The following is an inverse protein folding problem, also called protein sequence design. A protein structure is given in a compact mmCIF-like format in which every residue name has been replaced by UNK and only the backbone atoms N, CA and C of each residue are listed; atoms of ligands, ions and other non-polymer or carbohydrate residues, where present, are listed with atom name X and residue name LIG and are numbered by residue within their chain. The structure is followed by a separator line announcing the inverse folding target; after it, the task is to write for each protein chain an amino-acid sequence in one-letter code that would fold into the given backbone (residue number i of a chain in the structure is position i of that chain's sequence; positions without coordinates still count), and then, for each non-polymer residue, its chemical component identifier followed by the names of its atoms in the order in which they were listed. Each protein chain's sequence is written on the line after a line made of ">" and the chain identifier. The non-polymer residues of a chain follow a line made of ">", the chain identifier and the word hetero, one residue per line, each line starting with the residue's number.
data_IF_933524920221
#
_entry.id   IF_933524920221
#
_cell.length_a   1.000
_cell.length_b   1.000
_cell.length_c   1.000
_cell.angle_alpha   90.00
_cell.angle_beta   90.00
_cell.angle_gamma   90.00
#
_symmetry.space_group_name_H-M   'P 1'
#
loop_
_entity.id
_entity.type
_entity.pdbx_description
1 polymer ?
#
# COMPACT_ATOMS: atom_id res chain seq x y z
N UNK A 1 18.92 23.12 -3.39
CA UNK A 1 17.78 22.64 -4.61
C UNK A 1 17.98 21.70 -4.93
N UNK A 2 19.06 20.48 -5.25
CA UNK A 2 19.02 19.80 -5.44
C UNK A 2 19.19 17.68 -4.88
N UNK A 3 17.86 18.24 -4.03
CA UNK A 3 17.38 16.98 -3.10
C UNK A 3 16.07 15.93 -3.71
N UNK A 4 15.79 16.53 -4.68
CA UNK A 4 14.05 16.24 -5.11
C UNK A 4 13.45 15.76 -5.89
N UNK A 5 14.55 15.37 -7.03
CA UNK A 5 14.28 14.33 -8.18
C UNK A 5 14.57 12.89 -7.77
N UNK A 6 15.11 12.50 -7.12
CA UNK A 6 16.33 10.93 -6.71
C UNK A 6 15.10 10.03 -6.50
N UNK A 7 14.00 10.69 -6.26
CA UNK A 7 12.79 9.27 -5.66
C UNK A 7 12.00 9.26 -6.67
N UNK A 8 11.95 10.03 -7.64
CA UNK A 8 10.99 9.58 -8.45
C UNK A 8 11.39 8.23 -9.41
N UNK A 9 12.14 7.56 -9.25
CA UNK A 9 12.73 6.56 -10.31
C UNK A 9 12.33 5.55 -9.73
N UNK A 10 11.68 4.91 -8.48
CA UNK A 10 11.70 3.71 -7.72
C UNK A 10 10.01 2.94 -7.83
N UNK A 11 9.29 3.71 -8.19
CA UNK A 11 7.68 3.64 -7.76
C UNK A 11 6.60 3.07 -9.06
N UNK A 12 6.70 2.85 -9.95
CA UNK A 12 6.08 2.44 -10.74
C UNK A 12 6.23 1.21 -11.67
N UNK A 13 6.98 0.51 -11.79
CA UNK A 13 7.06 -0.86 -12.73
C UNK A 13 7.18 -2.34 -11.71
N UNK A 14 5.74 -2.24 -11.63
CA UNK A 14 4.81 -3.38 -11.09
C UNK A 14 3.78 -3.57 -11.75
N UNK A 15 4.03 -4.04 -13.26
CA UNK A 15 2.97 -4.39 -14.20
C UNK A 15 3.71 -6.17 -14.60
N UNK A 16 3.81 -7.14 -14.73
CA UNK A 16 4.41 -8.52 -15.27
C UNK A 16 2.93 -8.74 -14.91
N UNK A 17 2.61 -9.67 -16.16
CA UNK A 17 1.33 -10.76 -16.35
C UNK A 17 2.47 -11.96 -16.92
N UNK A 18 1.64 -13.17 -16.48
CA UNK A 18 2.06 -14.83 -16.58
C UNK A 18 2.61 -15.56 -15.65
N UNK A 19 2.58 -16.32 -15.40
CA UNK A 19 1.78 -18.18 -16.26
C UNK A 19 1.77 -19.00 -15.20
N UNK A 20 0.37 -19.89 -15.37
CA UNK A 20 -0.02 -20.97 -14.98
C UNK A 20 0.62 -21.93 -13.81
N UNK A 21 -0.20 -22.97 -12.93
CA UNK A 21 -0.08 -23.85 -12.54
C UNK A 21 1.00 -24.83 -12.53
N UNK A 22 1.11 -25.30 -10.97
CA UNK A 22 1.67 -26.60 -10.94
C UNK A 22 0.73 -26.98 -9.53
N UNK A 23 0.29 -28.31 -9.33
CA UNK A 23 -0.05 -29.26 -8.93
C UNK A 23 0.98 -30.05 -8.46
N UNK A 24 1.14 -30.80 -7.19
CA UNK A 24 1.49 -31.57 -6.42
C UNK A 24 1.48 -31.16 -4.90
N UNK A 25 1.48 -32.99 -4.08
CA UNK A 25 1.06 -33.41 -2.98
C UNK A 25 2.46 -33.11 -2.27
N UNK A 26 1.86 -32.98 -0.92
CA UNK A 26 2.89 -33.50 -0.04
C UNK A 26 4.17 -33.16 0.69
N UNK A 27 3.58 -33.34 2.44
CA UNK A 27 4.44 -33.09 3.37
C UNK A 27 4.68 -31.77 4.02
N UNK A 28 3.96 -31.96 4.95
CA UNK A 28 4.06 -30.35 6.38
C UNK A 28 5.47 -29.86 6.89
N UNK A 29 5.94 -28.27 6.74
CA UNK A 29 7.04 -27.84 6.97
C UNK A 29 7.85 -28.43 8.35
N UNK A 30 8.75 -28.53 8.70
CA UNK A 30 9.28 -28.40 10.07
C UNK A 30 8.92 -27.27 10.82
N UNK A 31 8.80 -27.21 12.46
CA UNK A 31 8.04 -25.90 12.87
C UNK A 31 9.51 -24.79 12.71
N UNK A 32 8.35 -23.82 12.03
CA UNK A 32 9.63 -22.37 12.29
C UNK A 32 9.66 -22.01 13.20
N UNK A 33 10.93 -21.59 13.61
CA UNK A 33 11.12 -21.05 14.22
C UNK A 33 11.01 -19.53 14.12
N UNK A 34 10.03 -18.76 15.38
CA UNK A 34 9.28 -17.62 15.54
C UNK A 34 10.52 -16.54 15.02
N UNK A 35 9.92 -15.18 14.19
CA UNK A 35 11.35 -14.57 13.57
C UNK A 35 11.18 -14.05 15.07
N UNK A 36 12.26 -13.22 15.63
CA UNK A 36 12.44 -12.76 16.73
C UNK A 36 12.00 -11.02 16.46
N UNK A 37 10.99 -11.05 17.54
CA UNK A 37 10.44 -9.72 17.74
C UNK A 37 11.40 -8.61 17.77
N UNK A 38 12.23 -8.32 17.78
CA UNK A 38 13.27 -7.59 18.51
C UNK A 38 13.63 -6.37 17.12
N UNK A 39 13.22 -6.10 16.33
CA UNK A 39 13.33 -4.77 14.97
C UNK A 39 11.76 -3.94 14.56
N UNK A 40 10.86 -4.54 15.91
CA UNK A 40 9.60 -3.10 15.33
C UNK A 40 9.59 -2.32 16.64
N UNK A 41 9.30 -0.99 16.48
CA UNK A 41 9.72 -0.30 17.73
C UNK A 41 8.04 -0.37 18.60
N UNK A 42 8.48 -0.72 19.45
CA UNK A 42 6.51 -1.03 20.78
C UNK A 42 6.39 0.13 21.07
N UNK A 43 4.91 0.21 20.72
CA UNK A 43 4.35 1.35 21.80
C UNK A 43 4.07 0.53 23.40
N UNK A 44 4.60 -0.39 23.34
CA UNK A 44 3.87 -1.22 24.72
C UNK A 44 5.14 -1.73 25.71
N UNK A 45 4.87 -1.78 27.26
CA UNK A 45 6.17 -2.26 27.76
C UNK A 45 6.15 -3.44 28.25
N UNK A 46 6.67 -3.98 28.57
CA UNK A 46 6.91 -5.59 28.55
C UNK A 46 6.08 -6.24 29.13
N UNK A 47 5.25 -5.53 30.30
CA UNK A 47 4.21 -5.78 31.18
C UNK A 47 3.18 -5.93 30.16
N UNK A 48 2.91 -5.08 29.06
CA UNK A 48 1.76 -5.11 28.13
C UNK A 48 1.90 -6.29 26.83
N UNK A 49 2.71 -7.16 27.47
CA UNK A 49 3.17 -8.46 26.39
C UNK A 49 1.96 -8.66 25.77
N UNK A 50 0.41 -8.89 26.50
CA UNK A 50 -0.62 -9.69 26.07
C UNK A 50 -0.95 -8.62 24.31
N UNK A 51 -1.44 -7.62 24.74
CA UNK A 51 -1.25 -6.37 23.57
C UNK A 51 -0.70 -6.31 22.32
N UNK A 52 0.58 -6.29 22.62
CA UNK A 52 1.83 -7.11 21.61
C UNK A 52 1.41 -7.77 20.92
N UNK A 53 1.30 -9.44 21.43
CA UNK A 53 0.85 -10.67 20.89
C UNK A 53 -0.34 -9.92 20.06
N UNK A 54 -1.41 -9.67 20.32
CA UNK A 54 -2.92 -9.25 20.12
C UNK A 54 -2.28 -8.78 18.70
N UNK A 55 -1.93 -7.30 18.93
CA UNK A 55 -1.44 -6.44 17.69
C UNK A 55 -0.85 -7.36 16.64
N UNK A 56 -0.17 -8.30 17.09
CA UNK A 56 0.72 -9.24 15.71
C UNK A 56 0.08 -10.04 15.14
N UNK A 57 -1.46 -10.45 16.15
CA UNK A 57 -2.56 -10.98 15.25
C UNK A 57 -3.17 -10.59 14.39
N UNK A 58 -3.45 -9.29 14.85
CA UNK A 58 -3.87 -8.73 13.92
C UNK A 58 -3.65 -7.76 12.64
N UNK A 59 -1.84 -7.50 12.80
CA UNK A 59 -0.87 -7.41 11.75
C UNK A 59 -1.14 -8.57 10.85
N UNK A 60 -1.07 -9.82 11.34
CA UNK A 60 -0.86 -11.32 10.16
C UNK A 60 -2.55 -11.62 9.66
N UNK A 61 -2.97 -11.32 10.20
CA UNK A 61 -4.80 -11.36 9.91
C UNK A 61 -5.45 -10.16 9.05
N UNK A 62 -4.90 -9.26 8.95
CA UNK A 62 -5.12 -8.00 7.71
C UNK A 62 -5.25 -8.33 6.49
N UNK A 63 -4.40 -9.09 5.88
CA UNK A 63 -4.51 -9.70 4.54
C UNK A 63 -5.86 -10.93 4.48
N UNK A 64 -5.87 -11.67 5.01
CA UNK A 64 -6.68 -12.24 5.26
C UNK A 64 -8.84 -11.93 5.32
N UNK A 65 -8.37 -10.48 6.10
CA UNK A 65 -9.69 -9.80 5.98
C UNK A 65 -10.05 -9.49 5.12
N UNK A 66 -8.89 -8.80 4.26
CA UNK A 66 -9.25 -7.94 3.08
C UNK A 66 -9.81 -9.30 1.82
N UNK A 67 -9.40 -10.29 1.98
CA UNK A 67 -9.48 -11.40 1.26
C UNK A 67 -11.18 -11.81 1.30
N UNK A 68 -11.58 -11.66 2.82
CA UNK A 68 -12.85 -12.56 3.06
C UNK A 68 -14.03 -10.94 2.66
N UNK A 69 -13.30 -9.50 2.74
CA UNK A 69 -14.24 -8.43 2.10
C UNK A 69 -14.64 -8.21 0.68
N UNK A 70 -13.29 -8.75 0.08
CA UNK A 70 -13.64 -8.99 -1.29
C UNK A 70 -14.40 -9.70 -1.94
N UNK A 71 -14.18 -10.82 -1.38
CA UNK A 71 -15.43 -12.19 -1.37
C UNK A 71 -16.91 -11.95 -1.36
N UNK A 72 -16.74 -11.17 0.07
CA UNK A 72 -18.29 -10.79 0.73
C UNK A 72 -18.59 -9.26 -0.48
N UNK A 73 -17.91 -8.90 -0.96
CA UNK A 73 -18.55 -7.74 -2.27
C UNK A 73 -18.66 -8.13 -3.33
N UNK A 74 -17.96 -9.61 -3.57
CA UNK A 74 -18.67 -10.59 -5.07
C UNK A 74 -19.88 -11.23 -4.79
N UNK A 75 -20.05 -11.90 -3.45
CA UNK A 75 -21.24 -12.65 -2.99
C UNK A 75 -22.28 -11.97 -2.63
N UNK A 76 -22.37 -10.69 -2.21
CA UNK A 76 -23.36 -9.60 -1.74
C UNK A 76 -23.67 -8.84 -2.66
N UNK A 77 -24.92 -8.39 -3.05
CA UNK A 77 -25.28 -7.20 -3.92
C UNK A 77 -24.43 -5.81 -3.23
N UNK A 78 -24.00 -5.03 -4.29
CA UNK A 78 -23.81 -3.72 -3.63
C UNK A 78 -24.30 -2.98 -2.78
N UNK A 79 -25.77 -2.68 -2.91
CA UNK A 79 -26.36 -2.55 -1.73
C UNK A 79 -26.54 -3.12 -0.72
N UNK A 80 -26.57 -4.41 -0.87
CA UNK A 80 -26.74 -5.06 0.94
C UNK A 80 -25.21 -5.37 1.52
N UNK A 81 -24.36 -5.16 1.01
CA UNK A 81 -22.86 -5.10 1.65
C UNK A 81 -22.28 -3.20 1.69
N UNK A 82 -22.96 -2.11 1.37
CA UNK A 82 -23.30 -1.22 1.68
C UNK A 82 -24.06 -0.71 2.66
N UNK A 83 -25.48 -1.40 2.91
CA UNK A 83 -26.76 -1.66 3.97
C UNK A 83 -25.85 -2.54 5.46
N UNK A 84 -24.93 -3.18 5.47
CA UNK A 84 -24.00 -3.76 6.24
C UNK A 84 -23.44 -3.03 6.62
N UNK A 85 -22.16 -2.49 6.21
CA UNK A 85 -21.14 -1.30 6.75
C UNK A 85 -21.79 -0.14 7.32
N UNK A 86 -22.77 0.52 6.34
CA UNK A 86 -23.36 1.65 7.57
C UNK A 86 -23.93 1.20 8.55
N UNK A 87 -24.68 -0.10 9.00
CA UNK A 87 -25.02 -0.60 10.08
C UNK A 87 -23.77 -0.71 11.10
N UNK A 88 -22.27 -0.87 10.76
CA UNK A 88 -21.60 -1.35 11.34
C UNK A 88 -21.80 -2.76 11.96
N UNK A 89 -22.35 -2.97 10.89
CA UNK A 89 -22.28 -4.92 11.22
C UNK A 89 -21.22 -5.99 10.90
N UNK A 90 -20.79 -6.93 11.41
CA UNK A 90 -19.98 -7.45 11.37
C UNK A 90 -20.68 -8.72 9.54
N UNK A 91 -19.56 -8.76 8.54
CA UNK A 91 -20.06 -9.08 7.58
C UNK A 91 -20.20 -10.90 7.91
N UNK A 92 -19.62 -11.60 9.06
CA UNK A 92 -20.19 -12.42 9.04
C UNK A 92 -21.16 -12.88 9.61
N UNK A 93 -21.19 -11.63 10.77
CA UNK A 93 -22.89 -11.71 11.28
C UNK A 93 -23.88 -12.49 10.42
N UNK A 94 -23.76 -11.64 9.38
CA UNK A 94 -25.29 -11.75 8.08
C UNK A 94 -24.89 -12.80 7.77
N UNK A 95 -23.73 -13.45 7.34
CA UNK A 95 -23.67 -15.10 6.96
C UNK A 95 -24.26 -16.27 7.99
N UNK A 96 -24.78 -15.80 9.44
CA UNK A 96 -25.04 -16.43 10.22
C UNK A 96 -26.69 -16.54 9.98
N UNK A 97 -27.03 -15.19 9.73
CA UNK A 97 -28.36 -14.77 10.29
C UNK A 97 -29.21 -15.59 8.52
N UNK A 98 -29.04 -15.51 7.72
CA UNK A 98 -29.54 -16.28 6.36
C UNK A 98 -28.75 -17.34 6.50
N UNK A 99 -29.64 -18.56 6.99
CA UNK A 99 -28.94 -20.24 6.68
C UNK A 99 -29.32 -20.68 5.39
N UNK A 100 -30.51 -19.97 4.91
CA UNK A 100 -31.14 -20.57 3.83
C UNK A 100 -30.96 -19.86 2.57
N UNK A 101 -30.57 -18.48 2.39
CA UNK A 101 -29.53 -18.09 1.64
C UNK A 101 -28.27 -18.49 0.56
N UNK A 102 -28.64 -18.22 -0.55
CA UNK A 102 -27.44 -18.36 -1.95
C UNK A 102 -26.60 -17.76 -1.36
N UNK A 103 -25.99 -17.66 -0.04
CA UNK A 103 -24.35 -16.84 0.21
C UNK A 103 -23.42 -17.91 0.92
N UNK A 104 -23.45 -19.31 0.31
CA UNK A 104 -22.07 -20.22 0.18
C UNK A 104 -21.16 -19.99 0.56
N UNK A 105 -20.87 -19.02 -0.68
CA UNK A 105 -19.45 -17.88 -0.71
C UNK A 105 -19.29 -17.54 0.12
N UNK A 106 -20.10 -16.54 0.56
CA UNK A 106 -19.57 -15.33 2.16
C UNK A 106 -19.26 -16.55 3.28
N UNK A 107 -20.43 -17.72 3.93
CA UNK A 107 -20.22 -18.27 4.34
C UNK A 107 -18.41 -19.46 4.54
N UNK A 108 -18.30 -19.75 3.32
CA UNK A 108 -16.98 -19.97 3.00
C UNK A 108 -15.79 -18.74 3.50
N UNK A 109 -16.34 -17.76 2.72
CA UNK A 109 -15.05 -16.75 3.32
C UNK A 109 -15.01 -16.62 4.65
N UNK A 110 -15.94 -16.31 5.09
CA UNK A 110 -15.87 -16.01 6.94
C UNK A 110 -15.40 -17.13 8.03
N UNK A 111 -16.06 -18.30 7.12
CA UNK A 111 -15.60 -19.63 7.94
C UNK A 111 -13.74 -19.62 7.90
N UNK A 112 -13.23 -19.46 6.89
CA UNK A 112 -11.89 -19.34 6.12
C UNK A 112 -10.99 -18.61 6.77
N UNK A 113 -11.76 -17.12 6.92
CA UNK A 113 -11.19 -16.04 7.98
C UNK A 113 -11.04 -16.54 9.59
N UNK A 114 -12.43 -16.73 9.85
CA UNK A 114 -11.86 -17.42 11.71
C UNK A 114 -10.85 -18.28 11.78
N UNK A 115 -11.24 -19.58 10.96
CA UNK A 115 -10.22 -20.34 11.14
C UNK A 115 -8.90 -20.09 11.39
N UNK A 116 -8.50 -19.12 10.33
CA UNK A 116 -7.32 -18.78 10.25
C UNK A 116 -6.94 -17.78 11.16
N UNK A 117 -7.64 -16.93 11.49
CA UNK A 117 -7.92 -15.99 12.74
C UNK A 117 -7.38 -16.44 14.08
N UNK A 118 -7.98 -18.02 14.55
CA UNK A 118 -7.70 -18.89 15.24
C UNK A 118 -6.39 -19.51 15.40
N UNK A 119 -6.15 -19.99 14.44
CA UNK A 119 -4.64 -21.01 14.08
C UNK A 119 -3.48 -19.92 14.16
N UNK A 120 -3.67 -18.16 13.43
CA UNK A 120 -2.72 -17.52 14.22
C UNK A 120 -2.51 -16.90 15.42
N UNK A 121 -3.57 -16.96 16.33
CA UNK A 121 -3.67 -16.71 17.64
C UNK A 121 -3.51 -17.75 18.38
N UNK A 122 -3.88 -18.68 17.87
CA UNK A 122 -2.80 -19.78 18.68
C UNK A 122 -1.25 -19.81 18.37
N UNK A 123 -0.64 -19.95 17.38
CA UNK A 123 0.83 -19.55 16.82
C UNK A 123 1.58 -18.42 17.70
N UNK A 124 0.80 -17.67 18.44
CA UNK A 124 0.98 -16.50 18.98
C UNK A 124 0.63 -16.71 20.55
N UNK A 125 0.34 -17.94 20.97
CA UNK A 125 0.31 -18.30 22.45
C UNK A 125 -1.27 -18.19 22.83
N UNK A 126 -2.25 -17.70 21.92
CA UNK A 126 -3.48 -17.09 22.89
C UNK A 126 -4.11 -18.59 22.74
N UNK A 127 -4.95 -18.65 23.65
CA UNK A 127 -6.17 -19.56 23.90
C UNK A 127 -7.25 -18.59 23.20
N UNK A 128 -8.29 -19.43 22.26
CA UNK A 128 -9.31 -18.53 21.46
C UNK A 128 -10.45 -17.91 22.65
N UNK A 129 -10.48 -18.17 23.94
CA UNK A 129 -11.08 -17.69 25.12
C UNK A 129 -10.42 -16.31 25.63
N UNK A 130 -9.09 -16.47 25.74
CA UNK A 130 -7.33 -15.13 25.95
C UNK A 130 -8.19 -14.13 24.74
N UNK A 131 -8.02 -14.82 23.55
CA UNK A 131 -7.92 -13.17 21.99
C UNK A 131 -9.31 -12.52 22.25
N UNK A 132 -10.71 -13.42 22.53
CA UNK A 132 -11.58 -13.27 22.37
C UNK A 132 -11.63 -11.95 24.05
N UNK A 133 -11.21 -12.52 25.30
CA UNK A 133 -11.34 -11.75 26.43
C UNK A 133 -11.25 -10.17 25.93
N UNK A 134 -9.06 -10.27 25.50
CA UNK A 134 -8.47 -9.18 24.97
C UNK A 134 -9.64 -8.21 24.51
N UNK A 135 -9.63 -9.04 22.81
CA UNK A 135 -11.05 -8.03 21.98
C UNK A 135 -11.78 -7.27 23.00
N UNK A 136 -12.67 -8.17 23.45
CA UNK A 136 -13.66 -7.24 24.59
C UNK A 136 -13.08 -5.82 24.86
N UNK A 137 -12.08 -5.91 26.40
CA UNK A 137 -11.35 -5.43 27.07
C UNK A 137 -10.73 -3.92 25.87
N UNK A 138 -9.92 -4.42 24.91
CA UNK A 138 -9.51 -3.06 23.90
C UNK A 138 -10.68 -3.00 23.05
N UNK A 139 -11.83 -3.47 22.94
CA UNK A 139 -13.51 -3.05 22.08
C UNK A 139 -13.56 -1.49 23.50
N UNK A 140 -13.38 -1.67 24.62
CA UNK A 140 -13.93 -0.86 25.80
C UNK A 140 -13.24 0.83 25.89
N UNK A 141 -11.94 0.21 25.30
CA UNK A 141 -11.15 1.40 26.22
C UNK A 141 -10.35 1.77 24.62
N UNK A 142 -11.04 2.81 24.05
CA UNK A 142 -10.64 3.24 23.12
C UNK A 142 -9.30 4.18 23.21
N UNK A 143 -8.52 4.24 24.06
CA UNK A 143 -7.05 4.86 23.89
C UNK A 143 -6.31 3.67 23.39
N UNK A 144 -6.44 2.37 24.43
CA UNK A 144 -5.79 0.94 24.38
C UNK A 144 -6.09 0.57 22.81
N UNK A 145 -7.60 0.65 22.45
CA UNK A 145 -7.29 0.19 20.90
C UNK A 145 -6.85 1.18 20.11
N UNK A 146 -6.57 2.70 20.16
CA UNK A 146 -5.90 3.27 19.04
C UNK A 146 -4.45 2.69 19.38
N UNK A 147 -4.01 2.47 20.47
CA UNK A 147 -1.94 2.01 20.50
C UNK A 147 -2.25 0.87 19.55
N UNK A 148 -3.51 -0.20 19.98
CA UNK A 148 -3.17 -1.90 19.82
C UNK A 148 -3.12 -1.70 18.08
N UNK A 149 -4.06 -0.91 17.08
CA UNK A 149 -3.97 -0.53 16.04
C UNK A 149 -3.24 0.26 15.58
N UNK A 150 -2.23 0.87 16.05
CA UNK A 150 -1.18 1.96 15.74
C UNK A 150 0.23 0.80 15.34
N UNK A 151 -0.01 -0.25 16.76
CA UNK A 151 1.49 -0.89 16.64
C UNK A 151 1.25 -2.34 15.86
N UNK A 152 -0.34 -2.73 15.07
CA UNK A 152 -0.59 -3.69 14.32
C UNK A 152 0.09 -3.16 12.76
N UNK A 153 -0.05 -1.48 12.75
CA UNK A 153 0.23 -1.26 11.57
C UNK A 153 1.45 -0.88 11.79
N UNK A 154 2.35 -0.96 12.69
CA UNK A 154 3.90 -0.54 12.68
C UNK A 154 4.67 -1.87 12.20
N UNK A 155 3.91 -3.37 12.42
CA UNK A 155 3.87 -4.65 12.98
C UNK A 155 3.71 -4.94 11.04
N UNK A 156 2.97 -3.84 10.18
CA UNK A 156 2.38 -4.64 9.04
C UNK A 156 3.30 -3.79 8.23
N UNK A 157 4.05 -2.48 8.77
CA UNK A 157 4.60 -2.08 7.63
C UNK A 157 6.65 -2.44 7.48
N UNK A 158 6.05 -3.14 9.36
CA UNK A 158 7.81 -3.91 9.73
C UNK A 158 8.33 -5.23 8.13
N UNK A 159 7.08 -5.87 8.57
CA UNK A 159 6.47 -7.55 7.35
C UNK A 159 6.72 -7.04 5.86
N UNK A 160 6.19 -5.35 5.43
CA UNK A 160 6.39 -5.56 4.14
C UNK A 160 8.00 -4.33 3.96
N UNK A 161 8.33 -4.13 4.79
CA UNK A 161 9.80 -3.76 4.40
C UNK A 161 10.90 -4.40 4.47
N UNK A 162 10.26 -5.28 5.78
CA UNK A 162 11.73 -6.47 6.16
C UNK A 162 11.85 -7.76 5.49
N UNK A 163 12.05 -7.06 4.03
CA UNK A 163 13.15 -7.95 2.57
C UNK A 163 13.74 -7.03 2.68
N UNK A 164 14.20 -5.47 3.17
CA UNK A 164 15.46 -4.58 3.12
C UNK A 164 15.66 -3.52 4.00
N UNK A 165 16.68 -3.54 4.85
CA UNK A 165 16.61 -2.24 5.74
C UNK A 165 16.46 -2.49 7.22
N UNK A 166 17.82 -2.72 7.75
CA UNK A 166 18.48 -2.61 9.07
C UNK A 166 18.20 -1.61 9.24
N UNK A 167 17.54 -1.08 10.85
CA UNK A 167 17.63 0.43 11.25
C UNK A 167 17.24 1.69 10.51
N UNK A 168 15.82 2.18 10.65
CA UNK A 168 15.24 2.99 10.49
C UNK A 168 16.15 4.02 11.64
N UNK A 169 16.66 5.46 11.33
CA UNK A 169 17.07 6.36 12.02
C UNK A 169 15.74 6.64 12.34
N UNK A 170 15.94 7.17 14.27
CA UNK A 170 15.08 7.59 15.11
C UNK A 170 14.74 8.89 14.92
N UNK A 171 15.16 9.89 13.81
CA UNK A 171 14.82 11.12 14.26
C UNK A 171 13.53 11.22 12.94
N UNK A 172 12.81 10.46 12.93
CA UNK A 172 11.55 10.98 12.19
C UNK A 172 10.77 10.59 12.98
N UNK A 173 10.33 10.26 14.30
CA UNK A 173 9.44 10.25 15.23
C UNK A 173 8.50 11.43 15.62
N UNK A 174 8.89 12.85 15.13
CA UNK A 174 8.26 13.79 15.21
C UNK A 174 7.31 13.58 15.03
N UNK A 175 5.97 12.89 15.58
CA UNK A 175 4.78 12.93 14.92
C UNK A 175 4.51 14.47 15.98
N UNK A 176 4.62 15.48 14.93
CA UNK A 176 4.03 16.84 15.47
C UNK A 176 2.51 16.23 16.27
N UNK A 177 2.97 16.72 17.53
CA UNK A 177 1.63 17.70 18.12
C UNK A 177 0.73 18.44 16.84
N UNK A 178 0.34 17.99 16.07
CA UNK A 178 -0.68 19.08 15.16
C UNK A 178 -1.59 19.39 15.98
N UNK A 179 -1.43 20.30 17.07
CA UNK A 179 -2.52 20.89 17.94
C UNK A 179 -3.26 22.20 17.43
N UNK A 180 -2.42 22.25 15.42
CA UNK A 180 -2.95 23.26 14.79
C UNK A 180 -4.24 22.88 13.98
N UNK A 181 -5.02 22.73 14.78
CA UNK A 181 -6.35 23.00 13.93
C UNK A 181 -6.14 23.63 12.86
N UNK A 182 -5.22 23.83 11.83
CA UNK A 182 -5.91 24.36 10.60
C UNK A 182 -6.26 23.59 9.70
N UNK A 183 -8.17 24.39 10.11
CA UNK A 183 -9.18 24.06 9.11
C UNK A 183 -8.65 22.93 8.00
N UNK A 184 -9.46 21.92 7.70
CA UNK A 184 -9.67 21.50 6.57
C UNK A 184 -10.17 21.92 5.43
N UNK A 185 -9.18 22.89 5.04
CA UNK A 185 -10.06 24.18 4.02
C UNK A 185 -9.48 22.93 2.75
N UNK A 186 -10.08 21.60 2.56
CA UNK A 186 -10.36 20.97 1.34
C UNK A 186 -10.07 22.28 0.03
N UNK A 187 -8.74 22.30 0.41
CA UNK A 187 -8.41 23.17 -1.40
C UNK A 187 -9.01 21.78 -2.77
N UNK A 188 -10.38 22.40 -2.88
CA UNK A 188 -11.16 21.62 -4.03
C UNK A 188 -9.97 21.34 -5.14
N UNK A 189 -9.23 20.90 -5.39
CA UNK A 189 -8.42 21.03 -6.70
C UNK A 189 -9.81 20.81 -7.84
N UNK A 190 -9.52 22.39 -8.59
CA UNK A 190 -10.17 22.70 -9.55
C UNK A 190 -9.99 21.60 -10.61
N UNK A 191 -11.24 21.36 -11.22
CA UNK A 191 -11.52 20.15 -12.13
C UNK A 191 -10.48 20.62 -13.27
N UNK A 192 -10.28 21.61 -13.77
CA UNK A 192 -9.25 22.45 -14.98
C UNK A 192 -7.82 21.60 -14.60
N UNK A 193 -7.64 22.07 -13.08
CA UNK A 193 -6.59 21.55 -12.75
C UNK A 193 -5.95 20.23 -12.73
N UNK A 194 -6.69 19.40 -11.82
CA UNK A 194 -7.07 18.05 -12.30
C UNK A 194 -6.97 17.31 -13.62
N UNK A 195 -7.03 17.92 -14.66
CA UNK A 195 -7.25 17.52 -16.21
C UNK A 195 -5.69 17.46 -16.21
N UNK A 196 -5.00 19.20 -16.38
CA UNK A 196 -3.97 19.33 -16.34
C UNK A 196 -2.64 18.39 -15.56
N UNK A 197 -3.33 18.43 -14.24
CA UNK A 197 -2.15 17.64 -13.70
C UNK A 197 -2.03 15.69 -14.45
N UNK A 198 -3.22 15.51 -14.47
CA UNK A 198 -3.68 13.95 -15.19
C UNK A 198 -2.54 14.14 -16.62
N UNK A 199 -2.88 15.59 -17.31
CA UNK A 199 -2.33 15.27 -18.39
C UNK A 199 -0.92 15.69 -18.86
N UNK A 200 -0.04 16.21 -17.91
CA UNK A 200 1.04 15.96 -17.41
C UNK A 200 1.98 15.21 -16.81
N UNK A 201 1.15 14.48 -15.99
CA UNK A 201 1.76 13.33 -15.69
C UNK A 201 1.60 12.59 -16.71
N UNK A 202 1.22 12.12 -17.66
CA UNK A 202 0.87 11.45 -18.87
C UNK A 202 2.11 11.61 -19.96
N UNK A 203 2.39 13.11 -20.04
CA UNK A 203 3.53 12.99 -20.43
C UNK A 203 4.90 12.88 -20.03
N UNK A 204 4.94 12.66 -18.99
CA UNK A 204 6.25 12.61 -18.33
C UNK A 204 6.40 11.07 -18.10
N UNK A 205 5.32 10.29 -18.17
CA UNK A 205 5.58 8.72 -17.61
C UNK A 205 6.31 8.34 -18.99
N UNK A 206 5.48 9.09 -20.48
CA UNK A 206 5.78 8.34 -21.65
C UNK A 206 7.36 9.23 -22.09
N UNK A 207 7.94 10.17 -21.19
CA UNK A 207 9.03 10.36 -21.43
C UNK A 207 9.98 9.45 -20.48
N UNK A 208 9.23 8.93 -19.18
CA UNK A 208 10.36 7.99 -18.84
C UNK A 208 10.19 6.39 -19.85
N UNK A 209 9.10 6.22 -20.05
CA UNK A 209 9.35 5.38 -20.86
C UNK A 209 10.26 5.14 -22.21
N UNK A 210 10.25 5.94 -22.77
CA UNK A 210 11.12 6.69 -23.98
C UNK A 210 12.67 6.78 -23.52
N UNK A 211 13.00 7.39 -22.46
CA UNK A 211 13.99 7.22 -21.78
C UNK A 211 14.72 5.73 -21.32
N UNK A 212 13.74 5.49 -20.67
CA UNK A 212 14.11 3.76 -20.73
C UNK A 212 14.01 2.94 -21.66
N UNK A 213 13.38 3.07 -22.97
CA UNK A 213 13.38 2.22 -23.95
C UNK A 213 14.71 2.74 -24.62
N UNK A 214 15.15 3.53 -24.84
CA UNK A 214 16.53 4.30 -25.00
C UNK A 214 17.36 3.26 -24.33
N UNK A 215 17.75 3.84 -23.14
CA UNK A 215 18.89 2.94 -22.18
C UNK A 215 18.56 1.30 -22.37
N UNK A 216 17.26 0.69 -22.71
CA UNK A 216 17.86 -0.97 -23.12
C UNK A 216 18.10 -1.27 -24.08
N UNK A 217 17.78 -0.23 -25.23
CA UNK A 217 18.60 -0.39 -26.84
C UNK A 217 20.05 -0.28 -26.38
N UNK A 218 20.70 0.67 -25.88
CA UNK A 218 21.88 0.97 -25.57
C UNK A 218 22.46 -0.29 -25.07
N UNK A 219 22.09 -0.48 -23.44
CA UNK A 219 22.47 -1.35 -22.44
C UNK A 219 22.72 -2.63 -23.20
N UNK A 220 21.95 -3.19 -24.17
CA UNK A 220 21.52 -4.44 -24.90
C UNK A 220 20.63 -5.33 -23.62
N UNK A 221 20.02 -4.92 -22.39
CA UNK A 221 19.15 -5.34 -21.24
C UNK A 221 18.03 -5.15 -21.43
N UNK A 222 16.88 -6.33 -21.23
CA UNK A 222 15.41 -6.30 -21.03
C UNK A 222 15.16 -5.43 -20.30
N UNK A 223 16.03 -5.65 -18.93
CA UNK A 223 15.22 -4.62 -17.66
C UNK A 223 16.46 -3.79 -17.38
N UNK A 224 16.08 -3.04 -16.58
CA UNK A 224 17.28 -1.80 -16.00
C UNK A 224 17.04 -2.01 -14.40
N UNK A 225 18.20 -2.11 -13.60
CA UNK A 225 18.04 -1.77 -12.53
C UNK A 225 17.49 -0.26 -11.41
N UNK A 226 16.65 -1.31 -10.72
CA UNK A 226 15.79 0.26 -9.76
C UNK A 226 16.82 0.76 -9.36
N UNK A 227 16.62 2.32 -9.41
CA UNK A 227 17.07 3.64 -8.99
C UNK A 227 18.78 4.04 -9.56
N UNK A 228 18.58 2.94 -10.98
CA UNK A 228 20.18 3.69 -11.97
C UNK A 228 20.57 4.82 -12.07
N UNK A 229 19.81 5.62 -11.99
CA UNK A 229 19.85 6.93 -12.36
C UNK A 229 19.90 7.88 -10.92
N UNK A 230 20.17 7.28 -9.81
CA UNK A 230 20.38 7.75 -8.32
C UNK A 230 22.11 8.72 -7.97
N UNK A 231 21.57 9.39 -7.63
CA UNK A 231 23.01 10.22 -7.40
C UNK A 231 24.20 9.78 -6.86
N UNK A 232 23.98 8.70 -6.07
CA UNK A 232 24.94 7.62 -5.83
C UNK A 232 25.60 6.68 -7.14
N UNK A 233 25.08 7.03 -8.17
CA UNK A 233 25.33 5.71 -8.80
C UNK A 233 25.77 5.98 -10.36
N UNK A 234 25.49 7.30 -10.47
CA UNK A 234 25.57 8.26 -11.71
C UNK A 234 27.20 8.27 -12.05
N UNK A 235 27.93 8.45 -11.23
CA UNK A 235 29.23 8.53 -11.53
C UNK A 235 30.03 7.47 -11.95
N UNK A 236 29.40 5.75 -11.78
CA UNK A 236 29.57 5.23 -12.49
C UNK A 236 29.41 4.18 -13.66
N UNK A 237 28.14 4.91 -13.88
CA UNK A 237 27.66 4.57 -15.47
C UNK A 237 28.29 5.49 -16.71
N UNK A 238 27.89 5.54 -17.50
CA UNK A 238 28.76 5.51 -19.34
C UNK A 238 28.16 7.00 -19.05
N UNK A 239 29.18 7.99 -19.59
CA UNK A 239 28.77 9.52 -19.57
C UNK A 239 27.35 9.59 -20.42
N UNK A 240 26.81 9.05 -21.56
CA UNK A 240 25.88 8.74 -22.49
C UNK A 240 24.55 8.59 -21.17
N UNK A 241 24.51 7.51 -20.43
CA UNK A 241 23.50 7.11 -19.31
C UNK A 241 23.57 8.30 -18.66
N UNK A 242 24.38 8.54 -17.96
CA UNK A 242 24.06 9.98 -17.06
C UNK A 242 23.65 10.71 -17.42
N UNK A 243 24.15 11.68 -19.34
CA UNK A 243 23.40 12.07 -19.30
C UNK A 243 21.90 12.41 -19.64
N UNK A 244 21.52 11.21 -19.90
CA UNK A 244 19.97 10.96 -20.21
C UNK A 244 19.11 11.10 -19.00
N UNK A 245 20.05 10.66 -17.57
CA UNK A 245 19.00 10.50 -16.48
C UNK A 245 19.94 12.17 -15.86
N UNK A 246 20.39 13.25 -16.32
CA UNK A 246 20.12 14.32 -16.02
C UNK A 246 19.21 15.02 -16.50
N UNK A 247 19.56 14.62 -18.02
CA UNK A 247 18.28 15.36 -18.65
C UNK A 247 17.07 15.07 -18.67
N UNK A 248 16.51 14.06 -17.98
CA UNK A 248 15.30 13.70 -17.59
C UNK A 248 14.19 15.11 -16.22
N UNK A 249 15.13 15.28 -15.79
CA UNK A 249 14.59 16.36 -14.97
C UNK A 249 14.26 17.58 -15.58
N UNK A 250 15.28 18.09 -16.48
CA UNK A 250 15.13 19.30 -17.31
C UNK A 250 13.88 18.99 -18.18
N UNK A 251 13.24 17.79 -18.79
CA UNK A 251 12.80 17.73 -19.53
C UNK A 251 11.00 17.47 -18.69
N UNK A 252 11.24 17.02 -17.86
CA UNK A 252 10.03 16.99 -17.02
C UNK A 252 9.27 18.60 -17.01
N UNK A 253 10.54 19.20 -16.23
CA UNK A 253 10.30 20.76 -15.84
C UNK A 253 9.74 21.42 -17.35
N UNK A 254 9.98 21.33 -18.64
CA UNK A 254 9.94 22.10 -19.82
C UNK A 254 8.13 20.93 -19.89
N UNK A 255 7.89 20.47 -19.75
CA UNK A 255 6.76 19.69 -19.21
C UNK A 255 5.55 20.28 -18.96
N UNK A 256 5.94 20.56 -17.62
CA UNK A 256 4.99 21.08 -17.08
C UNK A 256 4.98 22.59 -16.85
N UNK A 257 6.03 23.25 -17.35
CA UNK A 257 5.54 25.09 -18.21
C UNK A 257 5.10 24.81 -19.41
N UNK A 258 5.11 24.28 -20.19
CA UNK A 258 4.48 24.17 -21.59
C UNK A 258 2.78 24.60 -21.07
N UNK A 259 2.53 23.30 -20.16
CA UNK A 259 1.06 23.05 -19.71
C UNK A 259 0.51 24.15 -18.45
N UNK A 260 1.58 25.15 -18.57
CA UNK A 260 1.21 26.24 -17.60
C UNK A 260 1.13 25.56 -16.00
N UNK A 261 1.66 24.29 -15.43
CA UNK A 261 1.38 24.32 -14.58
C UNK A 261 3.02 24.60 -13.99
N UNK A 262 2.98 25.23 -12.79
CA UNK A 262 4.48 24.86 -11.48
C UNK A 262 4.68 23.66 -11.05
N UNK A 263 5.98 23.66 -10.89
CA UNK A 263 6.57 23.01 -10.77
C UNK A 263 6.45 22.12 -9.17
N UNK A 264 6.40 23.15 -8.04
CA UNK A 264 5.96 23.08 -6.94
C UNK A 264 4.14 22.61 -6.78
N UNK A 265 3.24 23.22 -7.56
CA UNK A 265 2.24 23.06 -7.48
C UNK A 265 1.87 21.31 -8.28
N UNK A 266 2.44 20.79 -9.07
CA UNK A 266 2.73 19.52 -9.17
C UNK A 266 3.18 18.49 -8.76
N UNK A 267 4.57 18.87 -8.00
CA UNK A 267 4.69 18.13 -7.13
C UNK A 267 3.78 17.79 -5.41
N UNK A 268 3.49 19.30 -5.35
CA UNK A 268 2.59 19.33 -4.33
C UNK A 268 1.21 18.24 -4.52
N UNK A 269 0.58 18.28 -5.88
CA UNK A 269 -0.60 17.25 -6.30
C UNK A 269 0.04 15.70 -6.39
N UNK A 270 1.37 15.64 -6.43
CA UNK A 270 1.74 14.04 -6.66
C UNK A 270 1.81 13.89 -5.60
N UNK A 271 2.59 14.45 -4.49
CA UNK A 271 2.56 13.61 -3.21
C UNK A 271 1.04 13.81 -2.76
N UNK A 272 0.19 14.70 -2.65
CA UNK A 272 -1.28 14.35 -2.27
C UNK A 272 -1.87 13.20 -2.84
N UNK A 273 -1.71 12.99 -4.20
CA UNK A 273 -1.70 11.58 -4.94
C UNK A 273 -1.36 10.40 -4.20
N UNK A 274 -0.39 10.62 -3.85
CA UNK A 274 0.25 8.99 -2.91
C UNK A 274 -0.42 9.04 -2.03
N UNK A 275 -0.59 10.26 -0.78
CA UNK A 275 -1.35 9.73 0.34
C UNK A 275 -2.63 10.18 0.27
N UNK A 276 -3.33 9.97 -0.58
CA UNK A 276 -5.22 9.86 -0.79
C UNK A 276 -5.21 8.89 -2.07
N UNK A 277 -5.74 7.62 -1.78
CA UNK A 277 -5.74 6.17 -2.33
C UNK A 277 -6.70 6.85 -3.35
N UNK A 278 -7.73 7.43 -3.07
CA UNK A 278 -9.11 7.43 -4.12
C UNK A 278 -8.43 8.18 -5.23
N UNK A 279 -7.82 9.69 -4.79
CA UNK A 279 -7.02 10.57 -5.76
C UNK A 279 -5.99 9.59 -6.88
N UNK A 280 -5.72 8.71 -6.23
CA UNK A 280 -4.43 8.32 -7.04
C UNK A 280 -5.32 6.98 -7.76
N UNK A 281 -6.36 6.38 -7.64
CA UNK A 281 -7.20 5.67 -8.58
C UNK A 281 -8.12 6.34 -9.15
N UNK A 282 -8.11 7.76 -9.29
CA UNK A 282 -8.80 8.83 -10.34
C UNK A 282 -7.50 8.89 -11.04
N UNK A 283 -6.61 9.33 -11.25
CA UNK A 283 -5.39 9.64 -11.66
C UNK A 283 -4.96 8.31 -12.48
N UNK A 284 -4.82 7.55 -12.01
CA UNK A 284 -4.93 5.64 -12.92
C UNK A 284 -5.76 5.47 -13.97
N UNK A 285 -6.88 5.84 -13.44
CA UNK A 285 -7.73 5.35 -14.44
C UNK A 285 -7.87 6.06 -15.51
N UNK A 286 -7.75 7.54 -15.24
CA UNK A 286 -7.66 8.37 -16.38
C UNK A 286 -6.38 8.08 -17.47
N UNK A 287 -5.09 8.22 -16.93
CA UNK A 287 -4.09 7.80 -17.27
C UNK A 287 -4.19 6.61 -18.27
N UNK A 288 -4.68 5.11 -17.67
CA UNK A 288 -5.35 4.18 -18.72
C UNK A 288 -6.20 4.49 -19.68
N UNK A 289 -6.75 5.38 -19.53
CA UNK A 289 -7.74 5.89 -20.71
C UNK A 289 -7.22 6.76 -21.88
N UNK A 290 -6.04 7.46 -21.59
CA UNK A 290 -5.61 8.47 -22.56
C UNK A 290 -4.45 7.12 -22.87
N UNK A 291 -3.97 6.55 -22.28
CA UNK A 291 -3.10 5.57 -22.97
C UNK A 291 -3.77 4.83 -24.02
N UNK A 292 -4.94 4.26 -23.85
CA UNK A 292 -5.78 3.27 -24.53
C UNK A 292 -6.28 4.16 -25.63
N UNK A 293 -6.55 5.23 -25.72
CA UNK A 293 -7.01 6.26 -26.95
C UNK A 293 -5.96 6.63 -27.73
N UNK A 294 -4.48 6.67 -27.08
CA UNK A 294 -3.13 7.18 -27.77
C UNK A 294 -2.84 5.85 -28.91
N UNK A 295 -3.44 4.53 -28.77
CA UNK A 295 -3.21 3.13 -29.38
C UNK A 295 -3.80 3.14 -30.72
N UNK A 296 -5.47 3.84 -30.63
CA UNK A 296 -6.14 3.72 -31.86
C UNK A 296 -6.21 4.75 -32.84
N UNK A 297 -5.37 5.42 -32.69
CA UNK A 297 -4.77 6.72 -33.70
C UNK A 297 -3.10 6.17 -34.17
#
# INVERSE_FOLDING_TARGET
>A
MLRFLICLLSSLLLFNVSFALFSSKEAPPPQADAPPMNQVTSLFSEEESPYLRYAAVLAATEPFRELRDARAKKALSPFKYWLIKTKKRNVCDVARIDPKGNNGALRAACSFHVTTVSKIAASLGFTIAEFNALSIEIGTDEELKDRVMKQAYLYRLASQVGNEVRSLPQNKLNLVEDNERRPSSQLKIAPSRMKMFIDVSGQIERLRAEGAALLKSELEVDQLPPNMCSANMLPFLSERVQGLCKDFPEQAEEVCREAGMEVDEFNTLLERSRRNPLLRLRVNSKLRVAARTAKTH
#
